data_IF_270794241400
#
_entry.id   IF_270794241400
#
_cell.length_a   1.000
_cell.length_b   1.000
_cell.length_c   1.000
_cell.angle_alpha   90.00
_cell.angle_beta   90.00
_cell.angle_gamma   90.00
#
_symmetry.space_group_name_H-M   'P 1'
#
loop_
_entity.id
_entity.type
_entity.pdbx_description
1 polymer ?
#
# COMPACT_ATOMS: atom_id res chain seq x y z
N UNK A 1 -22.88 -21.76 0.64
CA UNK A 1 -22.37 -21.44 -0.11
C UNK A 1 -21.23 -21.02 -0.74
N UNK A 2 -19.84 -20.95 0.28
CA UNK A 2 -18.40 -21.05 -0.36
C UNK A 2 -18.27 -22.23 -0.55
N UNK A 3 -18.17 -23.06 0.35
CA UNK A 3 -17.93 -24.47 0.34
C UNK A 3 -18.39 -25.37 -1.11
N UNK A 4 -19.70 -25.11 -1.61
CA UNK A 4 -20.01 -25.38 -2.53
C UNK A 4 -19.31 -24.96 -3.91
N UNK A 5 -19.35 -23.45 -4.25
CA UNK A 5 -18.24 -23.16 -5.14
C UNK A 5 -16.84 -23.45 -4.96
N UNK A 6 -15.95 -23.68 -4.22
CA UNK A 6 -14.73 -23.45 -3.96
C UNK A 6 -14.37 -24.96 -4.06
N UNK A 7 -12.92 -24.69 -5.26
CA UNK A 7 -12.59 -26.14 -5.97
C UNK A 7 -11.10 -25.93 -5.84
N UNK A 8 -10.43 -26.21 -4.84
CA UNK A 8 -9.23 -25.66 -4.54
C UNK A 8 -8.28 -26.58 -4.15
N UNK A 9 -7.06 -27.66 -4.41
CA UNK A 9 -6.23 -28.06 -3.98
C UNK A 9 -5.84 -28.82 -2.35
N UNK A 10 -6.37 -27.65 -1.29
CA UNK A 10 -6.61 -27.37 -0.07
C UNK A 10 -7.76 -28.30 0.12
N UNK A 11 -7.91 -28.68 1.57
CA UNK A 11 -9.45 -29.22 2.01
C UNK A 11 -10.41 -27.34 2.28
N UNK A 12 -11.48 -27.53 2.69
CA UNK A 12 -12.13 -26.05 2.95
C UNK A 12 -11.83 -25.53 3.98
N UNK A 13 -11.30 -26.05 4.86
CA UNK A 13 -11.40 -26.35 6.47
C UNK A 13 -9.75 -25.71 6.52
N UNK A 14 -8.77 -26.06 5.71
CA UNK A 14 -7.87 -25.66 5.88
C UNK A 14 -7.25 -24.24 4.98
N UNK A 15 -8.31 -23.96 4.10
CA UNK A 15 -8.55 -22.58 3.50
C UNK A 15 -8.80 -21.61 4.95
N UNK A 16 -9.81 -22.17 5.25
CA UNK A 16 -10.38 -21.45 6.55
C UNK A 16 -9.68 -21.01 7.56
N UNK A 17 -8.35 -21.80 7.86
CA UNK A 17 -7.43 -21.88 9.26
C UNK A 17 -6.71 -21.03 8.30
N UNK A 18 -6.15 -20.99 6.99
CA UNK A 18 -5.21 -20.19 6.31
C UNK A 18 -5.55 -18.43 6.55
N UNK A 19 -7.10 -18.57 5.93
CA UNK A 19 -7.68 -16.59 6.12
C UNK A 19 -8.18 -16.32 7.44
N UNK A 20 -8.01 -17.51 8.66
CA UNK A 20 -8.09 -16.37 10.14
C UNK A 20 -6.63 -16.58 10.67
N UNK A 21 -5.66 -16.78 9.81
CA UNK A 21 -4.37 -16.78 10.32
C UNK A 21 -4.17 -18.04 11.50
N UNK A 22 -4.68 -18.82 11.49
CA UNK A 22 -4.77 -20.37 12.16
C UNK A 22 -3.49 -21.15 11.81
N UNK A 23 -3.34 -20.98 10.61
CA UNK A 23 -2.21 -21.14 9.87
C UNK A 23 -1.41 -20.47 9.65
N UNK A 24 -0.31 -20.47 9.62
CA UNK A 24 1.21 -19.44 9.49
C UNK A 24 1.70 -19.78 7.82
N UNK A 25 1.32 -21.55 8.11
CA UNK A 25 2.58 -21.95 6.71
C UNK A 25 2.01 -22.67 5.76
N UNK A 26 0.66 -22.03 5.33
CA UNK A 26 -0.50 -22.44 4.19
C UNK A 26 -0.73 -20.87 3.76
N UNK A 27 -0.40 -21.04 2.50
CA UNK A 27 -1.26 -19.75 1.44
C UNK A 27 -2.54 -20.07 1.67
N UNK A 28 -3.11 -18.82 1.23
CA UNK A 28 -4.81 -18.72 0.98
C UNK A 28 -5.00 -19.28 -0.95
N UNK A 29 -5.38 -20.53 -1.25
CA UNK A 29 -5.46 -20.74 -1.89
C UNK A 29 -5.82 -19.52 -3.17
N UNK A 30 -5.86 -19.13 -4.67
CA UNK A 30 -6.35 -18.77 -5.46
C UNK A 30 -8.23 -18.81 -5.65
N UNK A 31 -7.84 -20.02 -5.59
CA UNK A 31 -9.60 -20.36 -6.00
C UNK A 31 -10.41 -20.16 -4.70
N UNK A 32 -9.74 -20.20 -3.83
CA UNK A 32 -10.70 -19.86 -2.81
C UNK A 32 -10.87 -18.33 -2.12
N UNK A 33 -9.71 -17.19 -2.49
CA UNK A 33 -9.89 -15.98 -2.75
C UNK A 33 -11.22 -15.62 -3.98
N UNK A 34 -10.70 -16.33 -5.40
CA UNK A 34 -12.06 -15.94 -6.19
C UNK A 34 -13.22 -16.00 -5.79
N UNK A 35 -13.90 -17.67 -4.98
CA UNK A 35 -14.70 -18.34 -4.66
C UNK A 35 -15.69 -16.91 -4.16
N UNK A 36 -14.57 -16.31 -2.95
CA UNK A 36 -14.90 -15.43 -1.85
C UNK A 36 -15.35 -13.91 -2.77
N UNK A 37 -14.65 -13.68 -3.95
CA UNK A 37 -15.26 -12.53 -4.65
C UNK A 37 -16.47 -12.65 -5.12
N UNK A 38 -16.19 -13.80 -5.91
CA UNK A 38 -17.34 -14.07 -6.75
C UNK A 38 -19.08 -13.61 -5.55
N UNK A 39 -18.56 -14.58 -4.94
CA UNK A 39 -19.69 -14.54 -4.15
C UNK A 39 -20.37 -13.05 -3.34
N UNK A 40 -19.19 -12.29 -2.72
CA UNK A 40 -18.98 -11.03 -2.25
C UNK A 40 -20.16 -9.66 -3.72
N UNK A 41 -19.28 -10.18 -5.06
CA UNK A 41 -19.51 -9.13 -5.92
C UNK A 41 -20.92 -9.28 -6.14
N UNK A 42 -21.07 -10.86 -6.15
CA UNK A 42 -23.53 -11.06 -6.47
C UNK A 42 -24.09 -10.48 -5.15
N UNK A 43 -23.34 -10.04 -4.06
CA UNK A 43 -24.21 -8.93 -3.21
C UNK A 43 -24.59 -7.86 -3.42
N UNK A 44 -23.31 -6.97 -4.43
CA UNK A 44 -22.72 -5.67 -5.08
C UNK A 44 -23.20 -5.57 -6.43
N UNK A 45 -24.36 -6.17 -6.91
CA UNK A 45 -24.35 -5.64 -8.41
C UNK A 45 -24.87 -4.48 -8.35
N UNK A 46 -24.58 -3.60 -9.57
CA UNK A 46 -24.86 -2.39 -10.04
C UNK A 46 -24.09 -1.18 -9.16
N UNK A 47 -22.79 -1.83 -8.99
CA UNK A 47 -22.10 -0.95 -7.90
C UNK A 47 -20.50 -0.50 -8.93
N UNK A 48 -19.94 0.23 -8.86
CA UNK A 48 -18.49 0.23 -9.36
C UNK A 48 -17.87 -0.34 -8.41
N UNK A 49 -16.89 -1.44 -7.86
CA UNK A 49 -16.03 -1.88 -7.30
C UNK A 49 -14.39 -1.53 -7.82
N UNK A 50 -13.61 -1.59 -6.46
CA UNK A 50 -12.31 -1.24 -6.43
C UNK A 50 -11.60 -2.47 -5.64
N UNK A 51 -10.89 -3.41 -6.29
CA UNK A 51 -10.42 -4.83 -5.42
C UNK A 51 -8.99 -4.43 -5.81
N UNK A 52 -8.77 -4.26 -4.22
CA UNK A 52 -7.38 -3.94 -3.78
C UNK A 52 -6.52 -5.42 -3.25
N UNK A 53 -5.40 -5.13 -3.51
CA UNK A 53 -4.70 -6.55 -3.21
C UNK A 53 -4.31 -7.69 -3.56
N UNK A 54 -5.03 -7.60 -5.38
CA UNK A 54 -5.07 -8.30 -6.58
C UNK A 54 -4.87 -7.88 -7.83
N UNK A 55 -4.13 -8.69 -8.88
CA UNK A 55 -3.36 -9.66 -8.35
C UNK A 55 -2.34 -9.62 -7.22
N UNK A 56 -2.43 -10.97 -6.81
CA UNK A 56 -1.19 -11.16 -5.66
C UNK A 56 -0.13 -12.27 -5.88
N UNK A 57 -1.04 -13.09 -7.26
CA UNK A 57 -0.01 -14.58 -7.90
C UNK A 57 -0.27 -13.98 -9.57
N UNK A 58 0.71 -14.57 -10.16
CA UNK A 58 0.78 -14.60 -11.50
C UNK A 58 -0.03 -15.30 -12.50
N UNK A 59 -0.72 -16.34 -11.48
CA UNK A 59 -2.13 -17.15 -12.37
C UNK A 59 -3.34 -15.93 -12.03
N UNK A 60 -3.66 -15.55 -10.85
CA UNK A 60 -4.71 -14.12 -10.60
C UNK A 60 -4.49 -12.87 -12.35
N UNK A 61 -3.15 -13.03 -12.74
CA UNK A 61 -3.54 -12.04 -13.76
C UNK A 61 -4.07 -12.88 -14.98
N UNK A 62 -3.85 -14.04 -15.18
CA UNK A 62 -4.82 -14.65 -16.10
C UNK A 62 -6.08 -14.74 -15.59
N UNK A 63 -6.67 -15.23 -14.83
CA UNK A 63 -7.92 -15.28 -14.41
C UNK A 63 -8.48 -14.02 -14.18
N UNK A 64 -7.94 -12.42 -14.61
CA UNK A 64 -8.54 -11.30 -14.54
C UNK A 64 -9.16 -11.33 -15.96
N UNK A 65 -8.50 -11.98 -17.17
CA UNK A 65 -9.50 -12.04 -18.52
C UNK A 65 -10.70 -12.76 -18.07
N UNK A 66 -10.82 -13.32 -17.37
CA UNK A 66 -11.99 -13.69 -17.48
C UNK A 66 -13.17 -13.56 -15.91
N UNK A 67 -12.43 -12.62 -15.71
CA UNK A 67 -13.00 -11.91 -14.01
C UNK A 67 -14.61 -11.19 -14.52
N UNK A 68 -14.95 -10.84 -15.58
CA UNK A 68 -16.34 -10.54 -15.94
C UNK A 68 -17.55 -11.46 -16.10
N UNK A 69 -16.70 -12.76 -16.71
CA UNK A 69 -17.41 -13.69 -16.97
C UNK A 69 -17.82 -14.63 -15.74
N UNK A 70 -16.55 -14.92 -15.07
CA UNK A 70 -17.01 -15.41 -13.49
C UNK A 70 -18.09 -14.84 -12.71
N UNK A 71 -18.14 -13.22 -12.60
CA UNK A 71 -19.08 -12.35 -11.92
C UNK A 71 -20.31 -11.95 -12.16
N UNK A 72 -20.39 -12.40 -13.88
CA UNK A 72 -21.56 -11.81 -14.90
C UNK A 72 -22.11 -10.62 -14.88
N UNK A 73 -20.41 -9.50 -14.92
CA UNK A 73 -20.61 -8.45 -15.21
C UNK A 73 -20.41 -8.46 -16.90
N UNK A 74 -20.55 -8.57 -17.67
CA UNK A 74 -20.09 -8.66 -19.22
C UNK A 74 -20.19 -7.23 -20.13
N UNK A 75 -20.56 -6.24 -19.48
CA UNK A 75 -20.70 -4.76 -20.24
C UNK A 75 -20.24 -3.85 -19.32
N UNK A 76 -19.74 -4.29 -18.00
CA UNK A 76 -18.74 -3.46 -17.29
C UNK A 76 -17.25 -3.48 -17.92
N UNK A 77 -16.87 -1.99 -17.70
CA UNK A 77 -15.34 -1.90 -18.25
C UNK A 77 -14.52 -2.70 -16.88
N UNK A 78 -13.61 -3.62 -17.32
CA UNK A 78 -12.69 -3.91 -15.91
C UNK A 78 -11.47 -3.11 -16.30
N UNK A 79 -10.40 -2.47 -15.53
CA UNK A 79 -9.18 -1.88 -15.61
C UNK A 79 -8.44 -2.13 -14.61
N UNK A 80 -6.55 -2.30 -15.19
CA UNK A 80 -5.78 -2.32 -13.94
C UNK A 80 -5.49 -1.07 -13.76
N UNK A 81 -5.46 -0.75 -12.29
CA UNK A 81 -4.69 0.42 -11.62
C UNK A 81 -3.29 -0.18 -11.08
N UNK A 82 -2.37 0.29 -11.63
CA UNK A 82 -0.93 0.10 -11.47
C UNK A 82 -0.47 0.88 -10.65
N UNK A 83 0.04 0.53 -9.22
CA UNK A 83 0.60 2.26 -8.41
C UNK A 83 2.45 1.90 -8.26
N UNK A 84 3.20 2.65 -9.11
CA UNK A 84 4.22 2.28 -9.31
C UNK A 84 5.28 3.14 -8.10
N UNK A 85 5.77 2.30 -7.14
CA UNK A 85 6.34 3.11 -5.72
C UNK A 85 8.14 2.82 -6.31
N UNK A 86 9.10 3.38 -6.08
CA UNK A 86 10.30 2.76 -5.96
C UNK A 86 10.85 2.14 -4.70
N UNK A 87 11.62 1.24 -4.65
CA UNK A 87 12.24 0.03 -3.96
C UNK A 87 12.50 1.17 -2.38
N UNK A 88 13.79 2.15 -3.28
CA UNK A 88 13.78 3.34 -2.02
C UNK A 88 13.22 4.00 -1.10
N UNK A 89 11.77 4.14 -1.71
CA UNK A 89 10.92 4.89 -1.07
C UNK A 89 10.14 3.71 0.07
N UNK A 90 9.88 2.55 -0.28
CA UNK A 90 9.24 1.48 0.16
C UNK A 90 10.27 0.91 1.11
N UNK A 91 11.78 1.15 1.18
CA UNK A 91 12.75 0.69 2.38
C UNK A 91 12.87 2.14 3.38
N UNK A 92 12.92 2.99 2.93
CA UNK A 92 12.79 3.89 3.97
C UNK A 92 11.45 3.96 4.63
N UNK A 93 10.18 3.64 4.12
CA UNK A 93 8.86 4.01 4.93
C UNK A 93 8.67 2.62 5.93
N UNK A 94 9.41 1.37 5.34
CA UNK A 94 9.94 -0.08 6.09
C UNK A 94 10.46 0.72 7.45
N UNK A 95 11.86 1.16 7.50
CA UNK A 95 12.81 1.18 8.29
C UNK A 95 12.70 2.21 9.76
N UNK A 96 11.68 3.30 9.18
CA UNK A 96 11.21 4.02 9.79
C UNK A 96 10.36 4.27 10.90
N UNK A 97 9.24 2.72 10.31
CA UNK A 97 8.31 2.59 11.03
C UNK A 97 7.70 2.32 12.12
N UNK A 98 6.30 3.14 12.84
CA UNK A 98 6.31 2.65 14.27
C UNK A 98 4.76 2.44 14.41
N UNK A 99 4.94 1.42 15.33
CA UNK A 99 3.30 0.77 15.67
C UNK A 99 3.19 1.33 17.37
N UNK A 100 1.75 1.71 17.52
CA UNK A 100 1.45 1.39 18.52
C UNK A 100 1.43 -0.08 19.38
N UNK A 101 1.38 -0.14 20.27
CA UNK A 101 1.33 -1.41 20.85
C UNK A 101 0.22 -2.29 21.22
N UNK A 102 -1.08 -1.11 21.49
CA UNK A 102 -2.45 -0.89 22.24
C UNK A 102 -3.12 -1.14 20.73
N UNK A 103 -3.07 -0.52 20.22
CA UNK A 103 -4.01 -0.27 18.98
C UNK A 103 -3.66 -0.57 17.39
N UNK A 104 -2.38 -0.75 17.68
CA UNK A 104 -1.76 -1.40 16.02
C UNK A 104 -1.74 -0.32 15.47
N UNK A 105 -2.15 1.21 15.37
CA UNK A 105 -1.94 1.91 14.51
C UNK A 105 -0.80 2.79 14.00
N UNK A 106 -0.10 2.56 12.58
CA UNK A 106 0.96 2.52 12.11
C UNK A 106 1.19 4.19 12.20
N UNK A 107 2.66 4.50 12.24
CA UNK A 107 2.84 5.68 11.58
C UNK A 107 4.58 5.60 11.02
N UNK A 108 5.28 6.45 10.49
CA UNK A 108 6.77 6.41 10.06
C UNK A 108 6.92 7.82 11.11
N UNK A 109 8.39 7.49 11.84
CA UNK A 109 8.57 8.99 12.66
C UNK A 109 9.59 9.88 11.73
N UNK A 110 9.86 9.55 10.77
CA UNK A 110 10.55 10.39 9.29
C UNK A 110 9.48 11.20 8.96
N UNK A 111 8.63 10.42 8.29
CA UNK A 111 7.37 10.51 7.14
C UNK A 111 6.18 10.67 7.68
N UNK A 112 5.65 10.04 8.68
CA UNK A 112 4.29 10.53 9.15
C UNK A 112 3.92 10.51 10.67
N UNK A 113 4.33 11.42 10.97
CA UNK A 113 4.35 11.94 12.70
C UNK A 113 3.08 11.93 13.20
N UNK A 114 3.26 12.29 14.52
CA UNK A 114 1.77 12.01 15.53
C UNK A 114 2.48 13.56 16.09
N UNK A 115 1.02 13.78 16.62
CA UNK A 115 0.29 15.27 17.31
C UNK A 115 2.00 15.67 18.48
N UNK A 116 1.74 14.49 19.00
CA UNK A 116 2.48 14.47 20.34
C UNK A 116 3.99 13.74 20.55
N UNK A 117 5.26 14.19 20.58
CA UNK A 117 6.27 13.22 20.64
C UNK A 117 6.92 13.65 21.80
N UNK A 118 7.76 12.65 22.51
CA UNK A 118 8.17 12.58 23.48
C UNK A 118 9.84 12.32 23.38
N UNK A 119 10.49 12.96 24.41
CA UNK A 119 11.83 12.89 24.43
C UNK A 119 12.47 11.98 25.95
N UNK A 120 13.26 11.33 25.26
CA UNK A 120 13.86 9.96 26.33
C UNK A 120 15.43 10.54 26.42
N UNK A 121 15.58 11.38 27.43
CA UNK A 121 16.70 11.70 28.08
C UNK A 121 17.64 10.25 28.41
N UNK A 122 17.44 9.09 28.72
CA UNK A 122 17.74 7.97 29.44
C UNK A 122 18.55 7.46 28.10
N UNK A 123 17.09 7.94 26.56
CA UNK A 123 18.13 6.91 25.35
C UNK A 123 18.36 7.87 24.13
N UNK A 124 18.63 9.34 24.84
CA UNK A 124 18.61 10.16 23.85
C UNK A 124 18.14 10.30 22.81
N UNK A 125 16.47 9.74 22.58
CA UNK A 125 15.94 9.77 21.40
C UNK A 125 14.12 10.24 21.65
N UNK A 126 14.24 10.33 20.19
CA UNK A 126 12.33 10.88 20.80
C UNK A 126 11.59 9.98 19.95
N UNK A 127 10.24 10.08 20.60
CA UNK A 127 9.10 8.91 20.41
C UNK A 127 8.05 9.66 20.15
N UNK A 128 7.51 8.73 18.78
CA UNK A 128 5.97 9.37 18.72
C UNK A 128 5.08 8.79 19.49
N UNK A 129 4.39 9.82 20.11
CA UNK A 129 2.75 9.07 20.77
C UNK A 129 1.79 8.92 20.09
N UNK A 130 1.27 7.70 20.79
CA UNK A 130 -0.03 7.26 19.45
C UNK A 130 -0.99 8.55 19.77
N UNK A 131 -1.51 8.82 18.43
CA UNK A 131 -3.00 9.96 18.69
C UNK A 131 -4.06 9.25 17.63
N UNK A 132 -4.10 8.31 17.81
CA UNK A 132 -5.64 7.14 17.08
C UNK A 132 -6.53 7.49 18.24
N UNK A 133 -7.81 7.99 18.02
CA UNK A 133 -9.14 8.10 18.41
C UNK A 133 -9.35 6.68 18.93
N UNK A 134 -8.61 5.51 18.73
CA UNK A 134 -8.95 4.41 19.26
C UNK A 134 -8.24 3.78 20.40
N UNK A 135 -6.88 4.86 20.44
CA UNK A 135 -6.06 4.53 21.96
C UNK A 135 -6.26 5.15 22.54
N UNK A 136 -6.43 5.24 23.78
CA UNK A 136 -7.12 5.69 24.90
C UNK A 136 -5.88 6.64 25.57
N UNK A 137 -4.73 5.98 25.00
CA UNK A 137 -3.55 5.86 26.46
C UNK A 137 -2.19 7.24 25.89
N UNK A 138 -2.26 7.28 24.35
CA UNK A 138 -0.73 8.26 24.10
C UNK A 138 0.22 7.00 24.22
N UNK A 139 0.03 5.60 23.96
CA UNK A 139 1.36 4.82 24.22
C UNK A 139 2.19 5.08 23.42
N UNK A 140 3.28 4.99 23.72
CA UNK A 140 4.50 5.03 23.17
C UNK A 140 4.89 4.15 21.57
N UNK A 141 5.21 4.67 20.79
CA UNK A 141 5.22 3.42 19.33
C UNK A 141 5.99 2.95 19.19
N UNK A 142 6.11 1.88 19.05
CA UNK A 142 7.55 1.19 19.08
C UNK A 142 8.16 0.87 17.22
N UNK A 143 9.37 0.75 16.82
CA UNK A 143 9.77 -0.19 16.11
C UNK A 143 9.10 -1.28 15.64
N UNK A 144 8.69 -1.62 14.55
CA UNK A 144 8.21 -3.14 14.35
C UNK A 144 9.59 -3.92 14.24
N UNK A 145 9.71 -5.17 14.52
CA UNK A 145 10.90 -5.91 14.89
C UNK A 145 10.63 -6.26 13.17
N UNK A 146 12.20 -6.70 12.81
CA UNK A 146 12.35 -6.90 11.45
C UNK A 146 12.68 -5.88 10.46
N UNK A 147 11.80 -4.44 10.66
CA UNK A 147 12.07 -3.32 9.97
C UNK A 147 13.11 -2.72 9.48
N UNK A 148 13.98 -2.60 10.91
CA UNK A 148 15.29 -2.40 10.33
C UNK A 148 15.89 -2.94 9.34
N UNK A 149 15.92 -4.02 8.91
CA UNK A 149 15.90 -4.27 7.85
C UNK A 149 15.75 -3.90 6.42
N UNK A 150 14.81 -3.35 6.50
CA UNK A 150 13.89 -2.42 5.52
C UNK A 150 13.67 -3.67 4.07
N UNK A 151 13.35 -3.56 3.28
CA UNK A 151 13.04 -4.11 1.91
C UNK A 151 13.55 -5.74 2.12
N UNK A 152 15.06 -5.91 2.68
CA UNK A 152 15.75 -7.20 2.78
C UNK A 152 14.74 -8.16 2.57
N UNK A 153 13.81 -8.33 3.92
CA UNK A 153 12.81 -9.73 4.15
C UNK A 153 11.81 -9.92 3.30
N UNK A 154 11.42 -8.68 2.77
CA UNK A 154 10.57 -9.04 1.84
C UNK A 154 10.80 -9.35 0.25
N UNK A 155 12.30 -9.25 0.20
CA UNK A 155 12.42 -9.14 -1.54
C UNK A 155 11.98 -10.23 -2.07
N UNK A 156 11.91 -11.18 -1.93
CA UNK A 156 10.69 -12.10 -2.96
C UNK A 156 8.95 -11.72 -3.57
N UNK A 157 9.10 -11.16 -2.25
CA UNK A 157 7.49 -10.27 -3.01
C UNK A 157 7.16 -9.33 -3.56
N UNK A 158 8.50 -8.17 -3.48
CA UNK A 158 8.94 -7.50 -4.65
C UNK A 158 8.93 -7.71 -6.12
N UNK A 159 10.05 -8.60 -5.86
CA UNK A 159 10.39 -9.31 -7.21
C UNK A 159 8.96 -10.08 -7.88
N UNK A 160 8.30 -10.33 -7.38
CA UNK A 160 7.00 -11.11 -7.74
C UNK A 160 6.10 -10.26 -7.91
N UNK A 161 5.83 -8.90 -6.91
CA UNK A 161 5.05 -7.67 -7.44
C UNK A 161 5.26 -6.91 -8.86
N UNK A 162 6.76 -7.27 -8.92
CA UNK A 162 7.30 -6.43 -10.12
C UNK A 162 6.87 -7.75 -11.44
N UNK A 163 6.88 -8.87 -11.45
CA UNK A 163 6.73 -9.88 -12.42
C UNK A 163 5.33 -9.92 -12.62
N UNK A 164 4.30 -9.77 -11.55
CA UNK A 164 3.23 -9.41 -11.60
C UNK A 164 2.56 -8.19 -12.66
N UNK A 165 3.28 -6.87 -12.11
CA UNK A 165 3.10 -5.82 -13.14
C UNK A 165 3.68 -5.70 -14.39
N UNK A 166 4.93 -6.45 -14.82
CA UNK A 166 5.38 -6.86 -15.90
C UNK A 166 3.69 -7.18 -16.91
N UNK A 167 3.32 -8.62 -16.60
CA UNK A 167 2.56 -9.16 -16.78
C UNK A 167 1.13 -8.90 -17.09
N UNK A 168 0.34 -7.82 -15.87
CA UNK A 168 -0.22 -6.89 -16.14
C UNK A 168 -0.64 -5.97 -17.81
N UNK A 169 0.77 -5.41 -17.53
CA UNK A 169 1.08 -4.73 -18.71
C UNK A 169 1.15 -5.31 -20.02
N UNK A 170 1.74 -6.43 -19.94
CA UNK A 170 1.46 -7.62 -21.66
C UNK A 170 -0.08 -7.58 -21.85
N UNK A 171 -1.03 -7.82 -21.22
CA UNK A 171 -2.74 -7.88 -21.42
C UNK A 171 -2.49 -6.83 -22.30
N UNK A 172 -3.55 -7.52 -23.44
CA UNK A 172 -4.13 -6.42 -24.40
C UNK A 172 -5.62 -6.43 -24.39
N UNK A 173 -6.59 -5.66 -24.50
CA UNK A 173 -7.75 -5.43 -24.52
C UNK A 173 -8.20 -5.02 -23.23
N UNK A 174 -7.74 -4.80 -22.11
CA UNK A 174 -7.83 -4.03 -20.83
C UNK A 174 -7.48 -2.85 -20.57
N UNK A 175 -7.96 -1.77 -20.09
CA UNK A 175 -7.48 -0.55 -20.08
C UNK A 175 -6.53 -0.64 -18.86
N UNK A 176 -5.06 0.08 -18.90
CA UNK A 176 -4.28 0.36 -18.04
C UNK A 176 -4.42 2.04 -17.37
N UNK A 177 -4.25 2.24 -15.87
CA UNK A 177 -3.90 3.35 -15.29
C UNK A 177 -2.39 2.88 -14.59
N UNK A 178 -1.48 4.07 -14.96
CA UNK A 178 -0.56 3.98 -13.90
C UNK A 178 -0.22 5.20 -13.57
N UNK A 179 -0.18 4.95 -12.13
CA UNK A 179 -0.22 5.82 -11.13
C UNK A 179 1.13 6.09 -10.64
N UNK A 180 2.28 7.20 -10.69
CA UNK A 180 3.46 7.19 -10.08
C UNK A 180 3.57 8.16 -8.49
N UNK A 181 3.74 7.53 -8.02
CA UNK A 181 3.84 8.97 -6.22
C UNK A 181 5.63 9.10 -5.93
N UNK A 182 6.11 9.34 -7.64
CA UNK A 182 7.20 9.91 -7.20
C UNK A 182 7.74 10.61 -8.66
N UNK A 183 8.34 11.96 -8.72
CA UNK A 183 9.20 12.94 -9.55
C UNK A 183 10.04 12.96 -9.33
N UNK A 184 10.90 13.58 -10.21
CA UNK A 184 11.93 14.13 -10.12
C UNK A 184 12.36 15.73 -9.23
N UNK A 185 13.08 15.87 -9.08
CA UNK A 185 13.40 17.01 -8.01
C UNK A 185 13.23 18.10 -9.10
N UNK A 186 13.31 18.12 -10.32
CA UNK A 186 13.63 19.05 -11.40
C UNK A 186 12.29 19.18 -11.62
N UNK A 187 11.22 18.11 -12.06
CA UNK A 187 10.09 18.15 -12.73
C UNK A 187 9.09 18.82 -11.39
N UNK A 188 9.49 18.13 -10.15
CA UNK A 188 8.78 18.68 -8.69
C UNK A 188 7.84 20.15 -8.77
N UNK A 189 9.31 20.98 -8.78
CA UNK A 189 9.41 22.33 -8.82
C UNK A 189 8.39 22.84 -9.96
N UNK A 190 7.84 22.74 -10.82
CA UNK A 190 7.61 23.15 -11.92
C UNK A 190 5.92 22.80 -11.60
N UNK A 191 5.13 21.55 -11.36
CA UNK A 191 3.87 20.95 -11.62
C UNK A 191 3.63 20.83 -10.13
N UNK A 192 4.56 20.69 -8.87
CA UNK A 192 4.10 20.51 -7.53
C UNK A 192 4.39 21.34 -7.00
N UNK A 193 3.30 22.24 -5.79
CA UNK A 193 3.60 22.75 -4.04
C UNK A 193 4.35 21.66 -3.53
N UNK A 194 4.93 22.57 -2.67
CA UNK A 194 5.83 22.04 -1.34
C UNK A 194 4.57 20.92 -0.57
N UNK A 195 2.90 21.41 -0.41
CA UNK A 195 2.39 20.87 0.05
C UNK A 195 1.87 19.31 -0.48
N UNK A 196 2.25 19.05 -1.35
CA UNK A 196 2.04 17.95 -2.25
C UNK A 196 2.96 16.84 -1.95
N UNK A 197 4.46 17.37 -1.52
CA UNK A 197 5.40 16.97 -1.61
C UNK A 197 5.32 15.74 -0.02
N UNK A 198 5.51 14.60 0.35
CA UNK A 198 5.53 14.10 1.42
C UNK A 198 6.83 15.19 2.16
N UNK A 199 6.33 15.19 3.23
CA UNK A 199 7.39 15.79 4.39
C UNK A 199 8.41 14.80 5.22
N UNK A 200 9.53 15.41 5.33
CA UNK A 200 10.67 14.38 6.02
C UNK A 200 10.38 15.47 7.29
N UNK A 201 9.81 14.43 8.35
CA UNK A 201 10.72 15.23 9.93
C UNK A 201 11.47 15.28 10.90
N UNK A 202 12.19 16.19 11.25
CA UNK A 202 13.32 16.19 12.23
C UNK A 202 12.59 16.73 13.50
N UNK A 203 13.71 16.86 14.36
CA UNK A 203 13.41 16.98 15.53
C UNK A 203 14.26 17.80 16.66
N UNK A 204 14.03 18.70 16.96
CA UNK A 204 15.14 19.51 18.02
C UNK A 204 14.76 19.56 19.58
N UNK A 205 15.41 19.65 20.55
CA UNK A 205 14.97 19.97 21.63
C UNK A 205 15.68 21.49 21.82
N UNK A 206 14.90 22.50 21.97
CA UNK A 206 14.85 24.09 22.24
C UNK A 206 14.42 24.72 23.83
N UNK A 207 15.36 24.79 24.62
CA UNK A 207 14.44 26.04 25.52
C UNK A 207 13.77 24.54 26.46
N UNK A 208 13.84 23.42 26.15
CA UNK A 208 13.29 22.17 27.40
C UNK A 208 11.88 21.74 26.25
N UNK A 209 11.59 22.24 24.79
CA UNK A 209 10.41 22.37 23.84
C UNK A 209 10.89 20.94 22.80
N UNK A 210 10.28 20.47 22.47
CA UNK A 210 10.02 20.19 21.20
C UNK A 210 10.04 20.60 19.89
N UNK A 211 11.22 20.83 18.96
CA UNK A 211 11.19 21.46 17.70
C UNK A 211 10.48 20.37 16.58
N UNK A 212 9.76 20.30 15.94
CA UNK A 212 9.39 19.88 14.68
C UNK A 212 9.81 20.71 13.37
N UNK A 213 10.91 20.44 12.47
CA UNK A 213 11.64 20.83 11.58
C UNK A 213 10.99 19.67 10.19
N UNK A 214 10.59 20.37 10.06
CA UNK A 214 9.80 20.06 8.01
C UNK A 214 10.38 20.28 6.89
N UNK A 215 10.82 19.27 6.04
CA UNK A 215 11.25 19.80 4.79
C UNK A 215 10.52 19.08 4.11
N UNK A 216 10.52 18.39 2.57
CA UNK A 216 10.28 18.22 1.45
C UNK A 216 11.21 16.78 1.71
N UNK A 217 10.63 15.37 1.08
CA UNK A 217 11.72 14.48 1.28
C UNK A 217 12.30 14.22 -0.09
N UNK A 218 13.82 14.24 -0.19
CA UNK A 218 14.35 14.07 -1.43
C UNK A 218 14.79 12.59 -1.36
N UNK A 219 14.85 11.38 -2.59
CA UNK A 219 15.48 10.10 -2.18
C UNK A 219 15.95 9.96 -3.51
N UNK A 220 16.92 8.96 -4.00
CA UNK A 220 17.20 8.45 -5.02
C UNK A 220 16.68 7.44 -5.24
N UNK A 221 15.72 7.21 -6.20
CA UNK A 221 14.81 6.71 -7.22
C UNK A 221 15.64 5.34 -7.44
N UNK A 222 15.38 4.59 -8.02
CA UNK A 222 15.55 3.27 -8.48
C UNK A 222 16.58 3.12 -9.61
N UNK A 223 16.41 4.50 -10.50
CA UNK A 223 17.17 4.54 -11.64
C UNK A 223 19.01 5.61 -10.95
N UNK A 224 18.48 6.00 -9.88
CA UNK A 224 19.81 7.16 -8.88
C UNK A 224 19.68 8.53 -9.30
N UNK A 225 18.04 9.09 -9.44
CA UNK A 225 17.71 10.14 -10.08
C UNK A 225 17.14 10.61 -9.08
N UNK A 226 17.58 12.01 -8.19
CA UNK A 226 17.07 12.39 -7.40
C UNK A 226 15.66 12.71 -7.67
N UNK A 227 14.81 12.34 -6.60
CA UNK A 227 13.20 12.09 -6.52
C UNK A 227 12.86 13.17 -5.50
N UNK A 228 11.15 12.92 -5.55
CA UNK A 228 10.27 13.64 -4.22
C UNK A 228 9.16 12.49 -4.41
N UNK A 229 8.53 12.12 -3.27
CA UNK A 229 7.95 11.31 -3.17
C UNK A 229 6.38 11.95 -2.89
N UNK A 230 5.18 11.71 -3.71
CA UNK A 230 3.84 12.72 -3.47
C UNK A 230 3.48 12.30 -2.66
N UNK A 231 2.35 13.40 -1.82
CA UNK A 231 1.35 12.62 -0.96
C UNK A 231 0.02 12.48 -2.07
N UNK A 232 -0.83 11.46 -1.51
CA UNK A 232 -1.94 10.47 -1.58
C UNK A 232 -2.81 11.74 -3.18
N UNK A 233 -3.03 13.03 -2.14
CA UNK A 233 -3.99 14.04 -3.39
C UNK A 233 -3.32 14.02 -5.00
N UNK A 234 -2.56 14.21 -5.38
CA UNK A 234 -2.09 14.86 -6.48
C UNK A 234 -2.03 13.43 -7.01
N UNK A 235 -2.00 12.42 -6.67
CA UNK A 235 -2.40 10.53 -7.47
C UNK A 235 -3.24 10.51 -7.28
N UNK A 236 -4.28 10.93 -6.09
CA UNK A 236 -5.56 10.74 -6.84
C UNK A 236 -6.12 11.76 -7.98
N UNK A 237 -5.97 12.87 -7.85
CA UNK A 237 -6.17 13.81 -8.93
C UNK A 237 -5.26 12.70 -10.67
N UNK A 238 -4.55 12.24 -10.23
CA UNK A 238 -4.25 11.85 -11.54
C UNK A 238 -5.05 10.37 -11.74
N UNK A 239 -5.03 9.44 -10.61
CA UNK A 239 -5.96 8.67 -10.78
C UNK A 239 -7.58 9.03 -11.58
N UNK A 240 -7.91 10.28 -10.93
CA UNK A 240 -9.21 10.83 -11.55
C UNK A 240 -9.28 10.88 -13.38
N UNK A 241 -8.49 11.76 -13.56
CA UNK A 241 -7.91 12.29 -14.99
C UNK A 241 -8.23 11.22 -15.96
N UNK A 242 -7.20 10.15 -15.32
CA UNK A 242 -7.07 9.01 -15.92
C UNK A 242 -8.23 8.01 -16.52
N UNK A 243 -8.99 7.91 -15.41
CA UNK A 243 -10.23 7.17 -15.40
C UNK A 243 -11.53 8.39 -16.22
N UNK A 244 -11.11 9.28 -16.33
CA UNK A 244 -12.16 9.99 -17.01
C UNK A 244 -11.71 10.03 -18.68
N UNK A 245 -10.85 9.98 -18.85
CA UNK A 245 -10.13 9.77 -20.25
C UNK A 245 -10.65 8.41 -21.03
N UNK A 246 -10.32 7.48 -20.08
CA UNK A 246 -10.87 5.88 -20.82
C UNK A 246 -12.44 5.99 -20.46
N UNK A 247 -12.61 6.04 -19.54
CA UNK A 247 -14.53 6.16 -19.34
C UNK A 247 -15.42 7.29 -20.44
N UNK A 248 -14.88 8.21 -20.88
CA UNK A 248 -14.66 9.43 -21.90
C UNK A 248 -15.85 10.05 -21.18
N UNK A 249 -15.90 10.79 -19.96
CA UNK A 249 -16.70 11.20 -19.26
C UNK A 249 -16.05 12.64 -18.90
#
# INVERSE_FOLDING_TARGET
KLKKLYRGYLSFDDACDALTGRSTGKLLPTEFVLALLKLHIQELKGRTLFIDGLPRETDQVSYSLFFRDLIDYRDDPDMFILIDIPESVIDERIKYRVVCPECKNTRNIKLLITRRIEYDEKQGKYHLLCDSPRCKGGHRMLPKEGDNLGIVPIRSRLDKDEEILRKAFALHGIPKILLRNHVSVAESKKFFDDYEITPEYSFKREKGRIKVIEKPWTIKDDNGIKSVSLLSAPVVVALLKQLADILEI
#
